data_IF_893526474737
#
_entry.id   IF_893526474737
#
_cell.length_a   1.000
_cell.length_b   1.000
_cell.length_c   1.000
_cell.angle_alpha   90.00
_cell.angle_beta   90.00
_cell.angle_gamma   90.00
#
_symmetry.space_group_name_H-M   'P 1'
#
loop_
_entity.id
_entity.type
_entity.pdbx_description
1 polymer ?
#
# COMPACT_ATOMS: atom_id res chain seq x y z
N UNK A 1 10.66 -0.46 -30.04
CA UNK A 1 9.47 -0.68 -30.69
C UNK A 1 8.93 -1.67 -29.23
N UNK A 2 9.12 -2.36 -28.66
CA UNK A 2 8.20 -3.26 -27.47
C UNK A 2 7.73 -2.17 -26.59
N UNK A 3 8.48 -1.10 -26.63
CA UNK A 3 7.83 -0.10 -26.01
C UNK A 3 6.70 0.54 -26.29
N UNK A 4 6.17 0.62 -27.50
CA UNK A 4 5.20 1.04 -28.12
C UNK A 4 4.03 0.04 -27.39
N UNK A 5 3.73 -1.34 -27.44
CA UNK A 5 2.94 -2.35 -27.14
C UNK A 5 2.84 -2.34 -25.61
N UNK A 6 4.01 -1.60 -25.03
CA UNK A 6 3.69 -1.41 -23.51
C UNK A 6 3.09 -0.25 -22.91
N UNK A 7 3.18 0.64 -23.99
CA UNK A 7 2.94 2.39 -23.74
C UNK A 7 1.34 1.98 -23.85
N UNK A 8 1.17 1.54 -25.15
CA UNK A 8 -0.26 1.74 -25.83
C UNK A 8 -1.36 0.82 -25.00
N UNK A 9 -0.61 -0.21 -23.92
CA UNK A 9 -1.24 -1.37 -23.03
C UNK A 9 -1.93 -0.28 -22.04
N UNK A 10 -0.87 -0.02 -21.50
CA UNK A 10 -0.72 1.10 -20.29
C UNK A 10 -1.97 2.17 -20.57
N UNK A 11 -1.54 3.22 -21.69
CA UNK A 11 -2.79 3.95 -22.27
C UNK A 11 -3.98 3.49 -21.85
N UNK A 12 -4.80 2.28 -22.48
CA UNK A 12 -5.56 1.69 -22.75
C UNK A 12 -5.93 1.39 -21.13
N UNK A 13 -5.10 0.97 -20.37
CA UNK A 13 -5.78 0.30 -18.80
C UNK A 13 -6.01 1.90 -18.15
N UNK A 14 -4.95 2.63 -18.52
CA UNK A 14 -5.90 4.41 -17.71
C UNK A 14 -6.91 4.64 -18.41
N UNK A 15 -7.50 4.89 -19.45
CA UNK A 15 -8.18 4.97 -20.42
C UNK A 15 -9.34 4.68 -19.89
N UNK A 16 -9.48 2.99 -19.75
CA UNK A 16 -10.43 2.37 -19.13
C UNK A 16 -10.87 2.65 -17.59
N UNK A 17 -9.77 2.95 -16.74
CA UNK A 17 -10.10 3.14 -14.95
C UNK A 17 -10.57 4.66 -14.77
N UNK A 18 -10.13 5.83 -16.15
CA UNK A 18 -10.41 6.94 -16.06
C UNK A 18 -12.18 6.70 -16.67
N UNK A 19 -12.44 6.19 -17.63
CA UNK A 19 -13.97 6.34 -17.58
C UNK A 19 -14.76 5.38 -16.38
N UNK A 20 -14.05 5.19 -15.54
CA UNK A 20 -15.03 4.21 -14.26
C UNK A 20 -15.07 2.78 -14.45
N UNK A 21 -14.50 2.59 -15.47
CA UNK A 21 -14.58 0.83 -15.32
C UNK A 21 -14.11 -0.21 -14.10
N UNK A 22 -14.31 -1.29 -13.83
CA UNK A 22 -13.39 -1.84 -12.81
C UNK A 22 -11.73 -1.97 -13.20
N UNK A 23 -11.00 -2.14 -12.17
CA UNK A 23 -9.61 -2.51 -12.63
C UNK A 23 -9.43 -3.89 -13.10
N UNK A 24 -10.13 -4.70 -12.77
CA UNK A 24 -10.54 -6.03 -13.58
C UNK A 24 -10.80 -6.09 -15.27
N UNK A 25 -12.06 -5.52 -15.37
CA UNK A 25 -12.29 -4.93 -16.74
C UNK A 25 -11.12 -4.22 -17.29
N UNK A 26 -10.81 -3.31 -16.85
CA UNK A 26 -9.67 -2.55 -17.40
C UNK A 26 -8.63 -3.08 -17.45
N UNK A 27 -8.08 -4.68 -17.23
CA UNK A 27 -6.90 -4.96 -17.18
C UNK A 27 -7.24 -6.44 -18.27
N UNK A 28 -8.22 -6.55 -17.90
CA UNK A 28 -9.11 -7.61 -19.16
C UNK A 28 -8.50 -7.19 -20.71
N UNK A 29 -8.94 -5.64 -20.79
CA UNK A 29 -9.57 -5.34 -22.11
C UNK A 29 -7.79 -4.38 -22.29
N UNK A 30 -7.33 -4.29 -21.49
CA UNK A 30 -5.59 -4.06 -22.00
C UNK A 30 -4.73 -5.55 -22.47
N UNK A 31 -5.10 -6.28 -22.05
CA UNK A 31 -4.23 -7.38 -22.21
C UNK A 31 -5.53 -8.01 -23.88
N UNK A 32 -6.40 -7.81 -24.32
CA UNK A 32 -6.52 -7.45 -25.37
C UNK A 32 -6.20 -6.78 -26.62
N UNK A 33 -5.93 -5.84 -26.00
CA UNK A 33 -5.24 -4.53 -26.46
C UNK A 33 -3.34 -5.00 -27.40
N UNK A 34 -2.99 -5.08 -25.51
CA UNK A 34 -1.58 -6.13 -25.76
C UNK A 34 -1.56 -7.02 -27.13
N UNK A 35 -2.14 -7.31 -27.08
CA UNK A 35 -2.48 -8.69 -28.39
C UNK A 35 -2.85 -8.30 -29.62
N UNK A 36 -3.75 -7.57 -29.56
CA UNK A 36 -3.85 -7.03 -31.23
C UNK A 36 -2.84 -5.97 -31.46
N UNK A 37 -2.31 -5.01 -30.94
CA UNK A 37 -1.21 -4.06 -30.72
C UNK A 37 0.03 -4.51 -31.43
N UNK A 38 0.13 -6.10 -30.40
CA UNK A 38 1.27 -6.94 -30.80
C UNK A 38 1.35 -7.44 -32.26
N UNK A 39 0.02 -8.20 -32.79
CA UNK A 39 -0.34 -8.29 -34.18
C UNK A 39 -0.07 -7.23 -35.46
N UNK A 40 -0.01 -6.30 -34.86
CA UNK A 40 0.05 -5.05 -36.15
C UNK A 40 1.73 -4.95 -36.45
N UNK A 41 2.75 -5.76 -36.17
CA UNK A 41 3.85 -5.48 -36.15
C UNK A 41 4.72 -6.74 -36.70
N UNK A 42 5.30 -7.11 -37.28
CA UNK A 42 6.18 -8.52 -37.69
C UNK A 42 7.00 -8.82 -36.59
N UNK A 43 7.52 -7.90 -36.37
CA UNK A 43 8.78 -8.09 -35.14
C UNK A 43 8.33 -8.50 -33.60
N UNK A 44 7.07 -7.99 -33.02
CA UNK A 44 6.72 -8.40 -32.06
C UNK A 44 5.22 -9.58 -32.31
N UNK A 45 4.93 -9.72 -33.48
CA UNK A 45 3.52 -11.02 -33.88
C UNK A 45 3.83 -12.00 -32.55
N UNK A 46 2.47 -12.17 -31.85
CA UNK A 46 2.82 -13.28 -31.52
C UNK A 46 1.91 -14.21 -31.70
N UNK A 47 2.59 -15.10 -31.96
CA UNK A 47 2.32 -16.71 -32.40
C UNK A 47 1.65 -17.78 -31.51
N UNK A 48 0.72 -18.30 -32.43
CA UNK A 48 -0.44 -19.46 -31.43
C UNK A 48 0.73 -20.27 -30.25
N UNK A 49 1.64 -20.71 -30.46
CA UNK A 49 2.59 -21.76 -29.64
C UNK A 49 3.41 -20.20 -28.42
N UNK A 50 2.75 -19.41 -29.00
CA UNK A 50 3.53 -18.02 -27.63
C UNK A 50 2.54 -17.96 -26.54
N UNK A 51 1.63 -17.73 -27.57
CA UNK A 51 0.38 -17.33 -26.78
C UNK A 51 0.03 -18.12 -25.25
N UNK A 52 0.46 -19.44 -26.11
CA UNK A 52 -0.09 -20.94 -25.29
C UNK A 52 1.00 -20.87 -24.09
N UNK A 53 2.14 -20.37 -24.67
CA UNK A 53 3.48 -20.79 -23.49
C UNK A 53 3.45 -19.82 -22.61
N UNK A 54 2.84 -18.73 -22.85
CA UNK A 54 2.60 -17.37 -22.18
C UNK A 54 1.32 -17.22 -21.08
N UNK A 55 0.49 -18.09 -21.97
CA UNK A 55 -0.85 -18.32 -20.95
C UNK A 55 0.02 -19.64 -19.84
N UNK A 56 1.23 -20.94 -20.22
CA UNK A 56 1.12 -21.88 -19.17
C UNK A 56 2.15 -21.02 -18.41
N UNK A 57 2.91 -19.78 -18.60
CA UNK A 57 3.92 -19.49 -17.51
C UNK A 57 3.05 -18.33 -16.36
N UNK A 58 2.27 -17.94 -16.67
CA UNK A 58 1.02 -17.21 -16.22
C UNK A 58 0.29 -17.82 -15.39
N UNK A 59 -0.29 -19.24 -15.75
CA UNK A 59 -0.65 -20.13 -14.92
C UNK A 59 0.46 -21.04 -13.88
N UNK A 60 1.62 -21.40 -14.13
CA UNK A 60 2.76 -21.87 -13.08
C UNK A 60 3.26 -20.59 -12.07
N UNK A 61 3.14 -19.38 -12.72
CA UNK A 61 3.27 -18.11 -11.59
C UNK A 61 2.27 -17.93 -10.69
N UNK A 62 1.05 -18.19 -11.03
CA UNK A 62 -0.22 -18.52 -10.35
C UNK A 62 -0.24 -19.31 -8.96
N UNK A 63 0.32 -20.59 -9.47
CA UNK A 63 0.33 -21.72 -8.27
C UNK A 63 0.40 -21.46 -7.20
N UNK A 64 1.71 -20.57 -6.58
CA UNK A 64 2.46 -20.39 -5.11
C UNK A 64 0.94 -19.23 -4.65
N UNK A 65 0.62 -18.21 -5.06
CA UNK A 65 -0.73 -17.45 -4.88
C UNK A 65 -1.97 -17.93 -4.55
N UNK A 66 -2.31 -19.00 -5.49
CA UNK A 66 -3.63 -20.04 -5.26
C UNK A 66 -3.35 -20.57 -3.77
N UNK A 67 -2.41 -21.66 -3.67
CA UNK A 67 -2.13 -22.07 -2.75
C UNK A 67 -1.86 -21.41 -1.54
N UNK A 68 -1.30 -20.48 -1.47
CA UNK A 68 -1.54 -19.55 -0.34
C UNK A 68 -2.63 -18.73 -0.24
N UNK A 69 -3.26 -18.49 -0.90
CA UNK A 69 -4.77 -18.05 -0.54
C UNK A 69 -6.05 -19.24 -0.15
N UNK A 70 -5.43 -20.28 -0.93
CA UNK A 70 -6.85 -21.69 -0.21
C UNK A 70 -6.04 -21.57 1.30
N UNK A 71 -5.01 -21.32 1.71
CA UNK A 71 -4.24 -21.15 3.21
C UNK A 71 -5.16 -20.06 4.06
N UNK A 72 -5.34 -19.50 3.63
CA UNK A 72 -5.63 -18.20 4.06
C UNK A 72 -7.34 -18.70 4.21
N UNK A 73 -7.82 -18.86 2.61
CA UNK A 73 -9.48 -19.44 3.42
C UNK A 73 -9.48 -20.23 4.50
N UNK A 74 -9.05 -21.26 4.76
CA UNK A 74 -8.96 -22.33 5.75
C UNK A 74 -8.61 -21.16 7.36
N UNK A 75 -7.75 -20.62 7.14
CA UNK A 75 -7.64 -19.33 7.96
C UNK A 75 -8.79 -18.59 8.71
N UNK A 76 -8.72 -17.90 7.45
CA UNK A 76 -10.43 -17.81 7.70
C UNK A 76 -11.82 -17.97 8.07
N UNK A 77 -11.74 -19.20 7.45
CA UNK A 77 -12.91 -20.20 8.10
C UNK A 77 -12.91 -20.51 9.55
N UNK A 78 -11.36 -20.77 9.97
CA UNK A 78 -11.04 -20.77 11.39
C UNK A 78 -11.84 -20.04 12.11
N UNK A 79 -11.07 -18.97 11.90
CA UNK A 79 -11.11 -17.40 12.60
C UNK A 79 -12.57 -17.21 12.38
N UNK A 80 -13.40 -16.95 11.98
CA UNK A 80 -14.64 -17.16 11.80
C UNK A 80 -15.63 -17.70 12.42
N UNK A 81 -15.63 -18.95 12.24
CA UNK A 81 -16.32 -20.09 12.77
C UNK A 81 -15.49 -20.26 14.98
N UNK A 82 -14.29 -19.72 15.19
CA UNK A 82 -14.17 -19.86 16.65
C UNK A 82 -14.34 -18.16 17.13
N UNK A 83 -15.25 -17.32 16.12
CA UNK A 83 -14.89 -15.98 16.64
C UNK A 83 -13.96 -15.06 17.03
N UNK A 84 -12.75 -15.69 16.68
CA UNK A 84 -11.46 -15.31 17.07
C UNK A 84 -10.96 -13.40 16.73
N UNK A 85 -11.69 -13.45 14.63
CA UNK A 85 -11.62 -12.57 14.14
C UNK A 85 -12.17 -11.22 14.61
N UNK A 86 -12.97 -11.44 15.89
CA UNK A 86 -13.77 -10.27 16.69
C UNK A 86 -13.01 -9.93 17.79
N UNK A 87 -11.68 -10.92 18.74
CA UNK A 87 -11.10 -10.75 19.29
C UNK A 87 -10.21 -9.89 19.54
N UNK A 88 -9.36 -9.94 18.39
CA UNK A 88 -8.51 -8.56 17.66
C UNK A 88 -8.59 -7.26 18.56
N UNK A 89 -9.98 -6.94 17.61
CA UNK A 89 -10.61 -5.74 17.75
C UNK A 89 -11.18 -5.49 19.49
N UNK A 90 -11.66 -5.92 19.89
CA UNK A 90 -12.22 -6.37 21.50
C UNK A 90 -10.50 -6.22 22.40
N UNK A 91 -9.67 -6.17 21.68
CA UNK A 91 -8.23 -5.78 22.69
C UNK A 91 -8.17 -4.94 22.32
N UNK A 92 -7.83 -4.48 21.01
CA UNK A 92 -7.13 -2.98 20.67
C UNK A 92 -8.01 -1.52 20.97
N UNK A 93 -9.50 -1.41 20.80
CA UNK A 93 -10.36 -0.61 21.12
C UNK A 93 -10.35 -0.16 22.91
N UNK A 94 -10.24 -1.26 23.22
CA UNK A 94 -10.20 -0.84 25.01
C UNK A 94 -8.91 0.21 24.94
N UNK A 95 -8.13 -0.45 24.70
CA UNK A 95 -6.76 -0.24 24.90
C UNK A 95 -6.64 1.32 24.04
N UNK A 96 -7.64 1.44 23.15
CA UNK A 96 -7.22 2.69 22.29
C UNK A 96 -7.53 4.11 23.12
N UNK A 97 -9.09 3.45 23.74
CA UNK A 97 -9.50 4.70 25.18
C UNK A 97 -9.99 5.57 23.77
N UNK A 98 -10.89 5.31 22.83
CA UNK A 98 -11.22 6.22 21.47
C UNK A 98 -10.49 7.05 20.82
N UNK A 99 -9.04 6.89 21.31
CA UNK A 99 -8.17 7.42 20.64
C UNK A 99 -7.79 7.16 19.38
N UNK A 100 -8.09 7.11 17.93
CA UNK A 100 -7.68 7.23 16.63
C UNK A 100 -6.44 6.83 16.72
N UNK A 101 -5.53 7.93 17.12
CA UNK A 101 -4.28 7.67 16.36
C UNK A 101 -3.35 6.28 17.09
N UNK A 102 -4.14 6.29 18.39
CA UNK A 102 -3.56 5.22 19.11
C UNK A 102 -3.94 4.12 18.97
N UNK A 103 -5.01 3.61 18.29
CA UNK A 103 -5.86 2.51 17.40
C UNK A 103 -5.10 2.26 16.29
N UNK A 104 -4.43 3.11 15.69
CA UNK A 104 -3.86 3.52 14.17
C UNK A 104 -2.77 2.73 14.54
N UNK A 105 -1.94 2.82 15.14
CA UNK A 105 -0.49 2.81 15.64
C UNK A 105 -0.86 1.19 16.26
N UNK A 106 -1.47 0.58 17.18
CA UNK A 106 -1.39 -0.50 17.35
C UNK A 106 -2.00 -1.41 16.17
N UNK A 107 -2.55 -0.89 15.22
CA UNK A 107 -2.53 -1.81 14.01
C UNK A 107 -1.51 -1.78 13.22
N UNK A 108 -1.12 -0.83 12.81
CA UNK A 108 -0.29 -1.29 12.34
C UNK A 108 0.95 -2.07 12.81
N UNK A 109 1.29 -1.89 14.00
CA UNK A 109 2.00 -3.26 14.94
C UNK A 109 1.38 -4.43 14.35
N UNK A 110 0.56 -4.06 14.56
CA UNK A 110 -0.19 -5.78 14.16
C UNK A 110 -0.27 -6.30 13.13
N UNK A 111 -0.50 -5.15 11.90
CA UNK A 111 -0.58 -5.67 10.89
C UNK A 111 1.23 -5.76 9.80
N UNK A 112 2.02 -5.45 10.36
CA UNK A 112 3.13 -5.63 10.40
C UNK A 112 3.34 -7.28 10.59
N UNK A 113 3.59 -7.11 11.98
CA UNK A 113 4.05 -8.28 12.48
C UNK A 113 3.04 -9.81 11.54
N UNK A 114 1.70 -9.66 11.44
CA UNK A 114 0.90 -10.64 10.91
C UNK A 114 1.14 -11.05 9.35
N UNK A 115 1.75 -9.61 8.70
CA UNK A 115 2.17 -9.54 7.09
C UNK A 115 3.51 -10.00 6.84
N UNK A 116 4.23 -9.90 8.06
CA UNK A 116 5.65 -10.66 7.66
C UNK A 116 5.89 -12.35 7.03
N UNK A 117 5.81 -12.25 5.77
CA UNK A 117 6.27 -13.48 5.54
C UNK A 117 5.71 -13.99 4.81
N UNK A 118 4.30 -13.28 4.10
CA UNK A 118 3.17 -13.80 3.52
C UNK A 118 3.57 -13.51 1.89
N UNK A 119 3.12 -13.93 0.69
CA UNK A 119 3.01 -13.21 -0.53
C UNK A 119 2.03 -11.88 -0.60
N UNK A 120 2.24 -10.62 -0.86
CA UNK A 120 1.20 -9.05 -0.85
C UNK A 120 0.08 -9.48 -1.19
N UNK A 121 -0.84 -10.32 -2.23
CA UNK A 121 -1.88 -10.01 -2.04
C UNK A 121 -2.80 -11.28 -0.78
N UNK A 122 -1.84 -12.50 -0.46
CA UNK A 122 -2.30 -13.19 1.01
C UNK A 122 -2.20 -12.51 2.08
N UNK A 123 -1.26 -11.51 2.52
CA UNK A 123 -1.40 -10.73 3.25
C UNK A 123 -2.26 -9.12 3.60
N UNK A 124 -2.43 -8.95 2.37
CA UNK A 124 -3.60 -8.48 2.15
C UNK A 124 -5.14 -8.79 2.37
N UNK A 125 -5.11 -10.50 1.71
CA UNK A 125 -6.63 -10.67 2.03
C UNK A 125 -6.70 -11.08 3.61
N UNK A 126 -5.74 -11.51 4.28
CA UNK A 126 -5.89 -11.85 5.72
C UNK A 126 -5.81 -10.23 6.42
N UNK A 127 -5.34 -9.63 6.24
CA UNK A 127 -5.27 -8.20 7.24
C UNK A 127 -6.83 -7.93 7.15
N UNK A 128 -7.46 -7.75 5.70
CA UNK A 128 -8.49 -7.11 5.34
C UNK A 128 -9.57 -7.70 5.51
N UNK A 129 -9.96 -9.49 5.94
CA UNK A 129 -10.89 -10.03 6.86
C UNK A 129 -10.57 -9.77 8.26
N UNK A 130 -9.61 -10.05 9.11
CA UNK A 130 -9.07 -10.22 10.70
C UNK A 130 -9.31 -8.66 10.96
N UNK A 131 -9.00 -7.14 9.90
CA UNK A 131 -8.88 -5.59 10.75
C UNK A 131 -9.61 -4.70 10.03
N UNK A 132 -9.86 -5.10 8.86
CA UNK A 132 -10.87 -4.48 8.05
C UNK A 132 -12.60 -4.26 8.60
N UNK A 133 -13.12 -4.98 9.59
CA UNK A 133 -14.11 -4.91 10.10
C UNK A 133 -13.72 -3.63 11.54
N UNK A 134 -13.07 -3.94 11.77
CA UNK A 134 -12.44 -2.93 13.28
C UNK A 134 -12.45 -1.54 12.50
N UNK A 135 -11.57 -1.17 11.45
CA UNK A 135 -11.14 0.05 11.05
C UNK A 135 -12.67 0.69 10.87
N UNK A 136 -13.24 -0.38 9.59
CA UNK A 136 -14.93 -0.05 9.31
C UNK A 136 -15.97 0.15 11.27
N UNK A 137 -15.96 -0.50 11.76
CA UNK A 137 -16.89 0.04 13.05
C UNK A 137 -16.20 1.59 13.68
N UNK A 138 -15.40 1.41 12.94
CA UNK A 138 -14.38 3.22 13.62
C UNK A 138 -14.62 4.33 12.70
N UNK A 139 -16.11 3.95 11.86
CA UNK A 139 -16.56 5.46 10.65
C UNK A 139 -15.37 5.33 10.02
N UNK A 140 -14.50 5.14 9.57
CA UNK A 140 -13.57 5.09 8.32
C UNK A 140 -14.06 5.20 7.14
N UNK A 141 -13.97 5.79 6.10
CA UNK A 141 -14.20 5.86 4.57
C UNK A 141 -13.53 3.97 4.54
N UNK A 142 -13.94 3.18 3.57
CA UNK A 142 -14.01 1.97 3.05
C UNK A 142 -12.79 1.83 2.54
N UNK A 143 -12.63 3.07 1.37
CA UNK A 143 -11.50 2.75 0.86
C UNK A 143 -10.11 3.16 1.74
N UNK A 144 -10.06 4.05 2.06
CA UNK A 144 -8.94 4.70 3.62
C UNK A 144 -8.63 3.32 4.27
N UNK A 145 -9.42 2.14 4.75
CA UNK A 145 -9.17 1.24 5.69
C UNK A 145 -8.66 0.02 4.94
N UNK A 146 -8.92 0.02 3.39
CA UNK A 146 -8.34 -1.25 2.43
C UNK A 146 -7.37 -0.35 2.34
N UNK A 147 -6.79 0.48 1.87
CA UNK A 147 -5.63 1.44 1.57
C UNK A 147 -4.24 1.28 2.83
N UNK A 148 -5.09 1.63 3.70
CA UNK A 148 -4.05 1.70 5.40
C UNK A 148 -3.59 -0.18 5.55
N UNK A 149 -4.20 -0.70 5.63
CA UNK A 149 -4.21 -2.48 5.45
C UNK A 149 -3.33 -2.79 4.60
N UNK A 150 -3.81 -2.37 3.32
CA UNK A 150 -2.38 -2.59 2.27
C UNK A 150 -0.87 -2.46 1.85
N UNK A 151 -1.24 -1.20 2.98
CA UNK A 151 0.27 -0.32 2.66
C UNK A 151 0.97 -0.94 3.95
N UNK A 152 0.32 -1.39 5.35
CA UNK A 152 1.26 -1.60 5.96
C UNK A 152 1.58 -3.23 5.94
N UNK A 153 0.79 -3.97 5.48
CA UNK A 153 0.91 -5.23 4.49
C UNK A 153 2.20 -5.37 3.85
N UNK A 154 2.25 -4.39 2.72
CA UNK A 154 3.64 -4.14 1.86
C UNK A 154 4.38 -3.45 2.54
N UNK A 155 4.83 -2.46 3.50
CA UNK A 155 5.68 -2.05 4.30
C UNK A 155 6.18 -3.85 5.33
N UNK A 156 5.53 -4.29 5.84
CA UNK A 156 6.45 -5.55 6.36
C UNK A 156 7.43 -6.12 5.69
N UNK A 157 7.05 -5.87 4.61
CA UNK A 157 8.05 -6.52 3.75
C UNK A 157 9.57 -5.73 3.52
N UNK A 158 9.24 -4.82 4.00
CA UNK A 158 10.92 -3.45 3.96
C UNK A 158 11.14 -3.86 5.57
N UNK A 159 10.07 -4.34 6.17
CA UNK A 159 10.90 -4.15 8.00
C UNK A 159 12.09 -5.32 8.12
N UNK A 160 12.98 -4.69 8.53
CA UNK A 160 13.52 -6.17 8.91
C UNK A 160 13.38 -6.55 10.39
N UNK A 161 13.61 -7.93 10.35
CA UNK A 161 14.07 -9.13 9.41
C UNK A 161 13.79 -9.53 8.08
N UNK A 162 13.03 -9.23 7.82
CA UNK A 162 12.34 -9.62 6.58
C UNK A 162 12.73 -8.92 5.29
N UNK A 163 13.09 -7.93 5.05
CA UNK A 163 13.27 -7.06 4.27
C UNK A 163 14.23 -7.71 3.07
N UNK A 164 13.34 -8.05 2.08
CA UNK A 164 13.66 -9.34 1.21
C UNK A 164 14.12 -8.59 0.12
N UNK A 165 13.76 -7.66 -0.55
CA UNK A 165 14.80 -6.79 -1.54
C UNK A 165 16.33 -6.20 -1.20
N UNK A 166 15.94 -5.97 0.11
CA UNK A 166 16.90 -5.02 0.65
C UNK A 166 18.35 -6.36 1.56
N UNK A 167 17.97 -7.47 0.95
CA UNK A 167 18.88 -8.24 1.15
C UNK A 167 19.19 -9.39 0.22
N UNK A 168 19.02 -8.80 -0.45
CA UNK A 168 19.29 -9.36 -2.57
C UNK A 168 20.13 -8.82 -2.98
N UNK A 169 19.61 -6.99 -2.40
CA UNK A 169 20.45 -5.70 -3.22
C UNK A 169 21.89 -5.52 -2.50
N UNK A 170 21.72 -6.11 -1.17
CA UNK A 170 23.24 -6.49 -0.33
C UNK A 170 24.12 -7.40 -0.95
N UNK A 171 23.58 -9.24 -1.09
CA UNK A 171 24.34 -9.42 -1.70
C UNK A 171 24.89 -9.37 -2.83
N UNK A 172 24.30 -8.35 -3.70
CA UNK A 172 24.74 -8.22 -5.23
C UNK A 172 26.32 -6.84 -5.17
N UNK A 173 25.44 -6.13 -3.94
CA UNK A 173 26.51 -5.08 -3.58
C UNK A 173 27.84 -5.83 -2.91
N UNK A 174 27.74 -6.49 -2.46
CA UNK A 174 28.55 -7.09 -1.65
C UNK A 174 28.28 -6.71 0.05
N UNK A 175 27.91 -5.36 0.14
CA UNK A 175 27.13 -5.43 1.85
C UNK A 175 26.82 -5.70 2.93
N UNK A 176 26.97 -5.90 3.87
CA UNK A 176 25.90 -6.19 4.52
C UNK A 176 24.66 -6.73 4.98
N UNK A 177 23.78 -7.62 5.05
CA UNK A 177 22.60 -7.66 5.24
C UNK A 177 21.56 -7.26 5.90
N UNK A 178 22.51 -7.09 6.97
CA UNK A 178 21.49 -6.51 8.39
C UNK A 178 21.53 -4.82 8.28
N UNK A 179 22.44 -4.33 7.55
CA UNK A 179 23.00 -2.75 7.70
C UNK A 179 22.66 -2.47 6.36
N UNK A 180 22.70 -2.93 5.35
CA UNK A 180 21.58 -2.70 3.94
C UNK A 180 20.16 -2.92 4.35
N UNK A 181 19.84 -3.31 5.15
CA UNK A 181 18.07 -3.45 5.61
C UNK A 181 17.43 -2.68 6.37
N UNK A 182 18.52 -2.10 7.68
CA UNK A 182 17.95 -0.98 8.43
C UNK A 182 18.45 0.21 7.76
N UNK A 183 19.15 0.43 6.89
CA UNK A 183 19.49 1.63 5.71
C UNK A 183 18.09 1.93 4.90
N UNK A 184 17.89 1.01 4.45
CA UNK A 184 16.61 1.08 3.44
C UNK A 184 15.28 1.17 4.27
N UNK A 185 15.29 0.45 5.36
CA UNK A 185 14.11 0.70 6.43
C UNK A 185 14.16 2.25 7.07
N UNK A 186 15.29 2.42 7.32
CA UNK A 186 15.04 4.47 7.70
C UNK A 186 14.51 5.25 6.66
N UNK A 187 14.80 4.47 5.20
CA UNK A 187 14.54 5.32 4.27
C UNK A 187 12.70 5.12 4.47
N UNK A 188 12.69 3.87 4.17
CA UNK A 188 10.84 3.12 4.28
C UNK A 188 10.08 4.30 5.38
N UNK A 189 10.68 4.30 6.25
CA UNK A 189 9.66 5.41 7.32
C UNK A 189 9.16 6.37 6.73
N UNK A 190 9.21 6.97 5.59
CA UNK A 190 8.50 8.19 5.49
C UNK A 190 7.30 7.99 4.59
N UNK A 191 7.57 6.33 3.67
CA UNK A 191 6.44 5.81 3.55
C UNK A 191 4.96 5.27 4.32
N UNK A 192 5.54 5.01 6.10
CA UNK A 192 4.56 4.76 7.15
C UNK A 192 3.97 5.36 7.21
N UNK A 193 3.89 7.19 7.00
CA UNK A 193 3.38 8.11 7.42
C UNK A 193 1.47 7.69 6.20
N UNK A 194 2.47 7.60 5.41
CA UNK A 194 1.08 7.68 3.81
C UNK A 194 -0.14 7.16 4.29
N UNK A 195 -0.42 6.05 4.97
CA UNK A 195 -1.25 5.23 5.39
C UNK A 195 -2.15 5.93 6.10
N UNK A 196 -1.60 6.68 7.67
CA UNK A 196 -2.07 7.86 8.46
C UNK A 196 -2.59 8.70 7.63
N UNK A 197 -1.75 9.63 6.90
CA UNK A 197 -2.66 10.52 5.87
C UNK A 197 -4.00 10.50 5.12
N UNK A 198 -3.77 8.71 4.61
CA UNK A 198 -5.37 8.51 4.09
C UNK A 198 -6.56 8.54 5.01
N UNK A 199 -6.20 7.99 6.53
CA UNK A 199 -7.18 7.34 6.93
C UNK A 199 -7.46 9.13 7.90
N UNK A 200 -6.32 10.00 7.78
CA UNK A 200 -6.88 11.33 8.66
C UNK A 200 -7.26 12.14 7.48
N UNK A 201 -7.14 11.99 6.24
CA UNK A 201 -7.13 13.09 4.88
C UNK A 201 -7.85 12.27 3.80
N UNK A 202 -9.15 11.90 3.99
CA UNK A 202 -9.84 11.18 2.95
C UNK A 202 -9.84 11.90 1.44
N UNK A 203 -9.52 12.87 1.74
CA UNK A 203 -9.90 14.27 0.65
C UNK A 203 -8.58 13.62 -0.21
N UNK A 204 -7.44 13.32 0.41
CA UNK A 204 -6.10 12.73 -0.80
C UNK A 204 -6.66 11.28 -1.53
N UNK A 205 -8.09 10.72 -1.25
CA UNK A 205 -8.29 10.09 -2.15
C UNK A 205 -9.73 10.74 -2.73
N UNK A 206 -10.00 11.51 -3.42
CA UNK A 206 -11.03 12.78 -3.67
C UNK A 206 -11.96 12.33 -2.78
N UNK A 207 -11.44 11.85 -2.03
CA UNK A 207 -13.48 11.25 -0.79
C UNK A 207 -13.85 12.39 0.51
N UNK A 208 -14.52 12.78 0.31
CA UNK A 208 -15.12 13.63 2.11
C UNK A 208 -15.16 12.64 2.98
N UNK A 209 -15.35 12.55 4.22
CA UNK A 209 -15.09 11.95 5.34
C UNK A 209 -16.46 10.71 5.17
N UNK A 210 -17.64 11.63 4.48
CA UNK A 210 -18.79 10.75 4.86
C UNK A 210 -18.91 9.85 3.33
N UNK A 211 -17.80 9.93 2.61
CA UNK A 211 -17.93 8.74 1.36
C UNK A 211 -18.15 9.66 0.41
N UNK A 212 -18.47 10.75 0.26
CA UNK A 212 -18.80 11.61 -1.06
C UNK A 212 -17.36 12.26 -1.82
N UNK A 213 -18.07 12.35 -2.64
CA UNK A 213 -16.52 13.51 -3.72
C UNK A 213 -16.04 15.22 -2.60
N UNK A 214 -15.10 14.75 -2.45
CA UNK A 214 -14.42 15.87 -1.52
C UNK A 214 -14.64 17.62 -2.87
N UNK A 215 -15.02 18.69 -1.78
CA UNK A 215 -14.27 19.80 -2.70
C UNK A 215 -13.05 20.03 -3.44
N UNK A 216 -13.03 20.25 -4.51
CA UNK A 216 -11.59 20.31 -5.25
C UNK A 216 -10.41 21.19 -4.79
N UNK A 217 -11.47 22.36 -3.62
CA UNK A 217 -10.33 23.47 -2.75
C UNK A 217 -10.10 22.40 -1.45
N UNK A 218 -10.63 21.69 -0.88
CA UNK A 218 -10.07 20.89 0.48
C UNK A 218 -8.95 19.26 -0.21
N UNK A 219 -9.20 19.03 -1.45
CA UNK A 219 -8.49 18.09 -1.78
C UNK A 219 -6.79 18.87 -2.48
N UNK A 220 -6.56 20.06 -2.76
CA UNK A 220 -5.67 20.93 -3.31
C UNK A 220 -5.36 21.38 -2.13
N UNK A 221 -5.68 21.38 -0.48
CA UNK A 221 -4.86 22.31 0.31
C UNK A 221 -4.63 21.02 1.34
N UNK A 222 -5.92 19.93 1.15
CA UNK A 222 -4.77 18.76 1.66
C UNK A 222 -3.11 18.15 1.12
N UNK A 223 -3.51 18.11 0.04
CA UNK A 223 -2.49 17.24 -0.86
C UNK A 223 -1.31 18.33 -0.47
N UNK A 224 -1.27 19.45 -0.48
CA UNK A 224 -0.16 20.62 -0.36
C UNK A 224 0.14 20.38 1.10
N UNK A 225 -0.83 20.08 2.26
CA UNK A 225 -0.42 20.21 3.78
C UNK A 225 0.80 18.87 3.76
N UNK A 226 -0.15 17.81 2.94
CA UNK A 226 0.48 16.43 3.40
C UNK A 226 2.05 16.51 2.59
N UNK A 227 1.73 17.11 1.18
CA UNK A 227 3.33 16.87 0.38
C UNK A 227 4.08 17.76 1.96
N UNK A 228 3.82 18.93 2.34
CA UNK A 228 4.71 19.54 3.28
C UNK A 228 4.96 18.92 4.40
N UNK A 229 4.36 18.06 4.89
CA UNK A 229 4.69 17.36 6.22
C UNK A 229 5.11 16.08 5.80
N UNK A 230 5.43 15.27 4.14
CA UNK A 230 6.00 14.59 3.79
C UNK A 230 7.11 14.84 3.81
N UNK A 231 7.70 16.00 3.12
CA UNK A 231 8.81 16.43 2.70
C UNK A 231 9.62 17.03 3.95
N UNK A 232 8.64 17.60 4.90
CA UNK A 232 9.59 17.72 6.08
C UNK A 232 9.69 16.44 6.59
N UNK A 233 8.67 15.25 7.07
CA UNK A 233 8.97 14.59 7.63
C UNK A 233 10.86 13.39 6.64
N UNK A 234 10.53 13.48 5.36
CA UNK A 234 11.75 13.39 4.54
C UNK A 234 13.52 13.86 5.02
N UNK A 235 13.28 15.39 5.06
CA UNK A 235 14.56 15.90 5.67
C UNK A 235 14.86 15.50 6.98
N UNK A 236 14.08 15.25 7.57
CA UNK A 236 14.05 15.35 8.83
C UNK A 236 14.49 13.27 9.42
N UNK A 237 13.97 12.71 8.96
CA UNK A 237 14.95 11.17 8.84
C UNK A 237 16.06 10.96 8.00
N UNK A 238 15.87 11.86 6.75
CA UNK A 238 17.39 11.40 6.15
C UNK A 238 18.37 12.44 6.60
N UNK A 239 18.11 13.38 7.04
CA UNK A 239 19.10 14.53 7.41
C UNK A 239 20.06 15.30 6.05
N UNK A 240 19.24 15.35 5.10
CA UNK A 240 19.33 16.03 3.73
C UNK A 240 18.49 16.46 3.03
N UNK A 241 18.67 17.46 2.91
CA UNK A 241 17.74 18.43 1.46
C UNK A 241 18.39 18.76 0.56
N UNK A 242 18.55 20.28 0.21
CA UNK A 242 19.38 20.94 -0.87
C UNK A 242 20.59 20.92 -0.26
N UNK A 243 20.80 21.00 1.37
CA UNK A 243 22.06 20.52 1.90
C UNK A 243 21.99 20.04 3.35
N UNK A 244 22.93 19.53 3.78
CA UNK A 244 23.19 18.75 5.49
C UNK A 244 22.08 19.77 6.22
N UNK A 245 21.13 19.09 6.76
CA UNK A 245 20.45 20.01 7.90
C UNK A 245 20.95 19.28 9.30
N UNK A 246 21.47 20.53 10.22
CA UNK A 246 21.53 20.18 11.39
C UNK A 246 20.55 19.28 12.31
N UNK A 247 21.09 19.22 13.66
CA UNK A 247 20.16 18.30 14.39
C UNK A 247 19.00 19.29 14.81
N UNK A 248 19.57 20.01 15.31
CA UNK A 248 18.13 21.23 15.92
C UNK A 248 17.19 21.25 15.00
N UNK A 249 17.90 21.78 13.22
CA UNK A 249 16.98 22.35 12.26
C UNK A 249 15.99 20.53 11.84
N UNK A 250 16.84 19.44 12.25
CA UNK A 250 15.91 17.89 12.17
C UNK A 250 15.11 18.21 13.22
N UNK A 251 15.30 18.49 14.24
CA UNK A 251 14.06 18.05 15.24
C UNK A 251 13.03 18.98 14.78
N UNK A 252 13.11 20.05 14.77
CA UNK A 252 12.39 21.55 14.20
C UNK A 252 11.27 20.76 12.73
N UNK A 253 12.14 20.01 11.78
CA UNK A 253 11.43 19.31 10.42
C UNK A 253 10.37 18.27 10.64
N UNK A 254 11.16 17.44 12.17
CA UNK A 254 10.08 16.60 12.29
C UNK A 254 8.99 16.70 13.42
N UNK A 255 9.36 17.68 14.10
CA UNK A 255 8.03 18.85 14.91
C UNK A 255 6.94 18.74 14.04
N UNK A 256 7.47 19.41 13.07
CA UNK A 256 6.35 19.99 11.50
C UNK A 256 5.82 19.12 11.06
N UNK A 257 6.91 17.94 10.90
CA UNK A 257 5.65 17.22 10.30
C UNK A 257 4.71 16.44 10.95
N UNK A 258 5.21 16.28 12.10
CA UNK A 258 4.22 15.53 13.36
C UNK A 258 2.80 16.27 12.87
N UNK A 259 3.19 17.47 13.29
CA UNK A 259 1.81 18.56 13.15
C UNK A 259 0.93 18.79 11.94
N UNK A 260 1.62 18.55 10.79
CA UNK A 260 1.05 18.86 9.81
C UNK A 260 0.79 17.67 8.91
N UNK A 261 0.79 16.27 9.61
CA UNK A 261 0.44 15.23 9.69
C UNK A 261 -0.97 14.44 10.38
N UNK A 262 -0.57 14.68 11.74
CA UNK A 262 -1.67 14.67 12.41
C UNK A 262 -2.78 15.83 12.80
N UNK A 263 -2.45 16.84 12.45
CA UNK A 263 -3.62 17.92 12.37
C UNK A 263 -4.33 16.97 11.54
N UNK A 264 -5.78 16.85 12.65
CA UNK A 264 -6.75 16.41 11.56
C UNK A 264 -7.65 17.25 11.00
N UNK A 265 -8.01 17.47 10.10
CA UNK A 265 -9.00 18.10 9.07
C UNK A 265 -10.34 18.29 9.73
N UNK A 266 -10.56 17.44 10.52
CA UNK A 266 -12.28 17.34 10.60
C UNK A 266 -12.34 16.70 12.34
N UNK A 267 -11.94 18.00 13.54
CA UNK A 267 -12.26 18.02 14.76
C UNK A 267 -13.33 17.43 15.11
N UNK A 268 -13.76 16.53 15.25
CA UNK A 268 -15.39 16.20 16.02
C UNK A 268 -15.97 14.95 15.55
N UNK A 269 -15.24 13.55 14.92
CA UNK A 269 -15.68 12.18 14.78
C UNK A 269 -15.00 11.62 15.77
#
# INVERSE_FOLDING_TARGET
MPGIVFVGAFAVLIFFLVLGYTPFRAVSLSMIAVLLLSAGHASTRIGWRSLLAALTDAARGGIALIAAASCVGLIIGVVTLTGIGAKLPGVILPLAQNNLILALILLMISTIILGMGLPSAVCYLLMATLIGPMLGNMGLVPLATHLFIFYFGMMSMVTPPVALAAYTAAAIAGAGIMQTGFAAFRFALIGFALPYAFVLRPELLMLAPGGEIAPVGEIVLNVAITLVGIAALAGGITGYGFARITPWQRGVLLLGALIFLLTDSHPGQ
#
